data_IF_259009276684
#
_entry.id   IF_259009276684
#
_cell.length_a   1.000
_cell.length_b   1.000
_cell.length_c   1.000
_cell.angle_alpha   90.00
_cell.angle_beta   90.00
_cell.angle_gamma   90.00
#
_symmetry.space_group_name_H-M   'P 1'
#
loop_
_entity.id
_entity.type
_entity.pdbx_description
1 polymer ?
#
# COMPACT_ATOMS: atom_id res chain seq x y z
N UNK A 1 35.29 0.07 -6.94
CA UNK A 1 33.45 0.25 -6.51
C UNK A 1 33.35 -1.61 -6.17
N UNK A 2 33.24 -1.41 -4.80
CA UNK A 2 32.72 -3.06 -4.55
C UNK A 2 31.60 -3.78 -5.33
N UNK A 3 30.80 -4.65 -6.07
CA UNK A 3 30.57 -5.18 -6.94
C UNK A 3 28.96 -5.35 -6.22
N UNK A 4 28.02 -4.72 -6.88
CA UNK A 4 26.90 -4.33 -6.59
C UNK A 4 25.75 -5.09 -7.14
N UNK A 5 24.67 -6.29 -6.16
CA UNK A 5 24.39 -6.73 -6.70
C UNK A 5 22.86 -6.40 -6.79
N UNK A 6 21.72 -7.16 -7.34
CA UNK A 6 19.80 -6.92 -7.21
C UNK A 6 19.30 -7.99 -6.94
N UNK A 7 18.58 -8.23 -5.87
CA UNK A 7 17.66 -9.10 -5.38
C UNK A 7 16.02 -9.21 -6.14
N UNK A 8 15.68 -9.94 -6.29
CA UNK A 8 13.95 -9.92 -6.65
C UNK A 8 12.91 -10.76 -6.14
N UNK A 9 11.93 -10.05 -5.73
CA UNK A 9 11.02 -11.35 -5.32
C UNK A 9 9.84 -11.22 -6.30
N UNK A 10 9.54 -12.28 -6.90
CA UNK A 10 8.20 -12.32 -7.64
C UNK A 10 7.19 -13.79 -7.77
N UNK A 11 5.94 -13.63 -7.28
CA UNK A 11 5.62 -14.77 -6.98
C UNK A 11 3.87 -14.68 -6.95
N UNK A 12 3.11 -15.59 -8.05
CA UNK A 12 1.24 -15.97 -8.07
C UNK A 12 0.99 -15.45 -6.62
N UNK A 13 1.72 -15.40 -5.53
CA UNK A 13 0.93 -14.87 -4.14
C UNK A 13 0.96 -13.82 -3.91
N UNK A 14 1.72 -12.69 -4.45
CA UNK A 14 1.92 -11.57 -4.46
C UNK A 14 1.27 -11.06 -5.98
N UNK A 15 -0.34 -11.03 -5.07
CA UNK A 15 -1.62 -10.28 -5.94
C UNK A 15 -2.58 -9.90 -5.23
N UNK A 16 -3.14 -8.69 -5.63
CA UNK A 16 -4.23 -8.19 -5.03
C UNK A 16 -5.73 -8.17 -6.13
N UNK A 17 -6.57 -8.42 -5.95
CA UNK A 17 -7.63 -8.32 -6.67
C UNK A 17 -8.71 -6.91 -6.63
N UNK A 18 -8.91 -6.64 -7.37
CA UNK A 18 -9.54 -5.04 -7.28
C UNK A 18 -10.39 -4.55 -8.51
N UNK A 19 -11.35 -3.66 -8.28
CA UNK A 19 -12.13 -3.07 -9.20
C UNK A 19 -11.25 -1.66 -9.30
N UNK A 20 -11.84 -1.31 -10.53
CA UNK A 20 -11.47 -0.06 -10.75
C UNK A 20 -12.11 0.41 -12.14
N UNK A 21 -11.74 1.97 -12.05
CA UNK A 21 -11.91 2.11 -13.42
C UNK A 21 -10.85 3.65 -13.73
N UNK A 22 -10.66 3.89 -15.29
CA UNK A 22 -9.77 4.91 -15.40
C UNK A 22 -10.45 5.94 -15.95
N UNK A 23 -9.94 7.56 -15.54
CA UNK A 23 -10.84 8.40 -15.73
C UNK A 23 -9.77 9.29 -16.12
N UNK A 24 -9.58 10.24 -16.90
CA UNK A 24 -8.98 11.26 -17.23
C UNK A 24 -9.72 12.90 -17.99
N UNK A 25 -9.30 13.80 -18.69
CA UNK A 25 -9.65 14.72 -19.32
C UNK A 25 -10.57 14.37 -20.49
N UNK A 26 -11.88 14.09 -20.77
CA UNK A 26 -13.22 13.90 -21.53
C UNK A 26 -12.91 12.08 -21.78
N UNK A 27 -12.93 11.56 -20.97
CA UNK A 27 -12.23 10.18 -20.81
C UNK A 27 -12.72 9.39 -19.92
N UNK A 28 -13.26 8.24 -19.96
CA UNK A 28 -13.40 7.73 -18.68
C UNK A 28 -13.85 5.60 -19.64
N UNK A 29 -13.56 5.00 -18.79
CA UNK A 29 -13.82 3.67 -19.42
C UNK A 29 -14.92 2.56 -18.32
N UNK A 30 -15.15 1.93 -18.79
CA UNK A 30 -16.12 1.45 -17.69
C UNK A 30 -15.47 0.25 -16.19
N UNK A 31 -16.42 0.47 -15.49
CA UNK A 31 -15.68 0.32 -14.47
C UNK A 31 -15.39 -1.89 -14.57
N UNK A 32 -14.50 -2.00 -14.18
CA UNK A 32 -14.40 -3.56 -14.40
C UNK A 32 -13.34 -3.92 -13.16
N UNK A 33 -12.17 -5.06 -13.40
CA UNK A 33 -10.94 -5.23 -12.58
C UNK A 33 -10.06 -5.76 -12.77
N UNK A 34 -9.29 -6.37 -12.22
CA UNK A 34 -8.07 -7.20 -12.64
C UNK A 34 -7.38 -8.08 -11.08
N UNK A 35 -6.92 -9.17 -11.57
CA UNK A 35 -5.49 -9.67 -10.46
C UNK A 35 -4.69 -8.94 -10.81
N UNK A 36 -4.07 -8.35 -10.48
CA UNK A 36 -3.03 -7.45 -10.18
C UNK A 36 -1.62 -8.27 -9.53
N UNK A 37 -0.57 -8.23 -10.36
CA UNK A 37 0.17 -9.09 -9.54
C UNK A 37 1.52 -8.03 -8.96
N UNK A 38 2.53 -8.27 -7.83
CA UNK A 38 3.11 -7.23 -7.67
C UNK A 38 5.04 -8.09 -7.54
N UNK A 39 5.70 -7.34 -7.89
CA UNK A 39 7.05 -7.68 -8.28
C UNK A 39 7.95 -6.66 -7.47
N UNK A 40 8.91 -6.98 -6.75
CA UNK A 40 9.53 -6.29 -5.93
C UNK A 40 11.02 -6.27 -6.38
N UNK A 41 12.15 -5.50 -7.11
CA UNK A 41 13.51 -5.82 -6.63
C UNK A 41 14.29 -4.87 -6.52
N UNK A 42 15.34 -4.61 -5.59
CA UNK A 42 16.08 -4.16 -4.72
C UNK A 42 17.80 -4.06 -4.93
N UNK A 43 18.42 -3.40 -5.09
CA UNK A 43 19.77 -3.15 -5.58
C UNK A 43 21.14 -2.77 -4.70
N UNK A 44 21.78 -2.99 -4.37
CA UNK A 44 22.67 -2.68 -3.16
C UNK A 44 23.93 -3.72 -2.99
N UNK A 45 25.09 -3.13 -2.40
CA UNK A 45 26.10 -4.40 -2.27
C UNK A 45 25.94 -5.70 -1.17
N UNK A 46 26.69 -6.33 -1.03
CA UNK A 46 26.67 -7.65 0.06
C UNK A 46 26.57 -7.62 1.15
N UNK A 47 26.21 -7.37 2.18
CA UNK A 47 26.12 -7.57 3.54
C UNK A 47 27.44 -8.63 4.27
N UNK A 48 27.81 -8.18 5.23
CA UNK A 48 28.64 -9.29 5.99
C UNK A 48 27.55 -10.54 5.84
N UNK A 49 26.95 -10.46 6.24
CA UNK A 49 25.94 -12.04 6.28
C UNK A 49 25.61 -12.64 4.67
N UNK A 50 26.61 -12.19 3.72
CA UNK A 50 26.36 -12.90 2.98
C UNK A 50 24.99 -12.16 1.96
N UNK A 51 24.17 -11.59 2.15
CA UNK A 51 22.73 -10.90 1.24
C UNK A 51 23.06 -9.09 0.79
N UNK A 52 22.40 -9.20 0.05
CA UNK A 52 21.71 -7.67 -0.34
C UNK A 52 20.58 -7.27 0.37
N UNK A 53 19.29 -7.81 0.46
CA UNK A 53 18.36 -8.14 1.25
C UNK A 53 17.87 -9.22 1.70
N UNK A 54 17.75 -9.91 2.49
CA UNK A 54 16.89 -11.12 3.19
C UNK A 54 15.31 -11.47 2.46
N UNK A 55 15.66 -12.51 1.55
CA UNK A 55 14.24 -12.47 0.52
C UNK A 55 13.17 -12.66 1.32
N UNK A 56 13.04 -13.32 2.68
CA UNK A 56 12.04 -12.78 3.70
C UNK A 56 11.27 -12.05 4.26
N UNK A 57 11.91 -10.73 4.40
CA UNK A 57 11.97 -9.42 4.25
C UNK A 57 10.91 -9.10 3.08
N UNK A 58 11.48 -8.63 1.60
CA UNK A 58 10.74 -8.59 1.00
C UNK A 58 9.48 -9.62 0.62
N UNK A 59 9.16 -10.85 0.61
CA UNK A 59 8.15 -11.37 0.61
C UNK A 59 6.89 -10.85 1.67
N UNK A 60 7.45 -10.90 3.20
CA UNK A 60 6.99 -10.20 3.73
C UNK A 60 5.57 -8.74 3.34
N UNK A 61 6.94 -8.00 3.45
CA UNK A 61 6.00 -6.48 2.75
C UNK A 61 5.50 -6.69 1.57
N UNK A 62 5.85 -7.60 0.28
CA UNK A 62 4.69 -7.72 -0.67
C UNK A 62 3.54 -8.13 -0.04
N UNK A 63 3.47 -9.43 0.40
CA UNK A 63 2.61 -9.71 1.22
C UNK A 63 1.24 -8.78 1.86
N UNK A 64 1.84 -8.13 2.72
CA UNK A 64 1.11 -7.10 3.73
C UNK A 64 0.51 -6.10 2.42
N UNK A 65 1.61 -5.58 1.27
CA UNK A 65 1.16 -4.45 0.58
C UNK A 65 0.05 -4.88 -0.04
N UNK A 66 -0.06 -6.27 -0.72
CA UNK A 66 -1.27 -6.68 -1.06
C UNK A 66 -2.36 -6.37 -0.75
N UNK A 67 -2.14 -7.45 0.75
CA UNK A 67 -3.24 -7.20 1.85
C UNK A 67 -3.60 -6.46 1.75
N UNK A 68 -3.19 -5.63 1.88
CA UNK A 68 -3.66 -3.63 2.16
C UNK A 68 -4.91 -3.36 0.53
N UNK A 69 -4.62 -3.96 -0.45
CA UNK A 69 -5.49 -3.11 -1.46
C UNK A 69 -6.52 -4.35 -1.89
N UNK A 70 -6.26 -5.41 -1.61
CA UNK A 70 -7.04 -6.63 -1.79
C UNK A 70 -8.27 -6.20 -2.03
N UNK A 71 -9.46 -7.26 -2.77
CA UNK A 71 -10.71 -6.88 -2.51
C UNK A 71 -11.54 -5.58 -2.02
N UNK A 72 -10.88 -4.10 -2.72
CA UNK A 72 -11.50 -3.09 -2.79
C UNK A 72 -11.68 -2.63 -4.33
N UNK A 73 -12.68 -1.58 -4.51
CA UNK A 73 -12.90 -0.46 -5.37
C UNK A 73 -11.41 0.06 -5.22
N UNK A 74 -10.38 0.60 -6.53
CA UNK A 74 -9.38 1.49 -6.20
C UNK A 74 -9.93 3.13 -6.18
N UNK A 75 -9.78 4.15 -5.70
CA UNK A 75 -10.41 5.11 -6.01
C UNK A 75 -9.66 6.25 -5.51
N UNK A 76 -9.47 6.85 -6.66
CA UNK A 76 -7.67 7.70 -6.61
C UNK A 76 -8.00 9.32 -6.16
N UNK A 77 -8.36 9.39 -5.07
CA UNK A 77 -8.19 10.77 -4.20
C UNK A 77 -7.54 12.11 -4.32
N UNK A 78 -6.90 11.71 -5.72
CA UNK A 78 -6.36 13.13 -6.34
C UNK A 78 -6.49 13.63 -7.38
N UNK A 79 -7.68 12.94 -7.86
CA UNK A 79 -8.10 12.93 -9.65
C UNK A 79 -8.56 14.35 -9.87
N UNK A 80 -8.41 14.93 -10.98
CA UNK A 80 -9.12 16.21 -11.30
C UNK A 80 -10.19 16.01 -12.01
N UNK A 81 -10.43 14.97 -12.38
CA UNK A 81 -11.87 14.85 -12.97
C UNK A 81 -12.85 14.16 -12.06
N UNK A 82 -12.92 13.58 -10.92
CA UNK A 82 -13.61 12.88 -10.04
C UNK A 82 -14.04 14.05 -9.08
N UNK A 83 -15.87 13.79 -8.98
CA UNK A 83 -15.95 14.29 -7.61
C UNK A 83 -16.03 13.39 -7.10
N UNK A 84 -15.40 13.33 -5.75
CA UNK A 84 -15.22 12.27 -4.56
C UNK A 84 -16.26 13.07 -3.52
N UNK A 85 -17.19 12.87 -2.54
CA UNK A 85 -18.01 12.88 -1.66
C UNK A 85 -18.44 11.40 -1.02
N UNK A 86 -18.37 12.24 0.83
CA UNK A 86 -18.87 10.93 1.81
C UNK A 86 -19.82 11.48 2.24
N UNK A 87 -21.13 10.36 2.24
CA UNK A 87 -22.24 10.71 2.57
C UNK A 87 -22.63 9.26 3.35
N UNK A 88 -23.65 9.05 4.44
CA UNK A 88 -24.71 8.15 4.91
C UNK A 88 -25.12 7.36 3.96
N UNK A 89 -25.14 6.07 4.35
CA UNK A 89 -26.36 5.31 3.25
C UNK A 89 -27.59 6.00 3.60
N UNK A 90 -28.75 5.71 3.03
CA UNK A 90 -29.84 5.63 3.16
C UNK A 90 -30.63 4.70 4.02
N UNK A 91 -31.27 5.37 5.17
CA UNK A 91 -31.69 4.54 6.40
C UNK A 91 -30.40 4.36 7.70
N UNK A 92 -29.43 5.58 7.56
CA UNK A 92 -28.30 5.43 8.72
C UNK A 92 -28.89 6.21 9.89
N UNK A 93 -28.96 5.64 10.99
CA UNK A 93 -29.55 6.15 12.25
C UNK A 93 -28.58 7.43 12.59
N UNK A 94 -28.81 8.33 11.48
CA UNK A 94 -28.23 10.44 12.35
C UNK A 94 -27.89 10.28 13.47
N UNK A 95 -28.04 9.24 14.55
CA UNK A 95 -27.70 9.51 15.86
C UNK A 95 -26.52 9.05 16.25
N UNK A 96 -25.84 8.33 15.26
CA UNK A 96 -24.47 6.95 15.48
C UNK A 96 -23.36 7.64 14.47
N UNK A 97 -22.73 8.56 14.58
CA UNK A 97 -21.27 9.12 13.71
C UNK A 97 -20.26 8.26 13.75
N UNK A 98 -20.43 7.50 12.73
CA UNK A 98 -19.55 6.34 12.88
C UNK A 98 -18.79 6.48 11.40
N UNK A 99 -17.76 7.38 10.98
CA UNK A 99 -17.20 6.93 9.90
C UNK A 99 -16.79 6.31 8.98
N UNK A 100 -17.05 4.64 9.62
CA UNK A 100 -16.55 3.63 8.68
C UNK A 100 -18.08 3.34 8.22
N UNK A 101 -19.24 3.86 8.61
CA UNK A 101 -20.23 3.31 8.38
C UNK A 101 -20.58 4.59 6.44
N UNK A 102 -20.06 5.30 6.23
CA UNK A 102 -20.48 6.10 5.09
C UNK A 102 -20.35 5.25 3.74
N UNK A 103 -20.79 6.10 2.67
CA UNK A 103 -20.33 5.37 0.97
C UNK A 103 -19.61 6.40 0.89
N UNK A 104 -18.39 6.12 -0.45
CA UNK A 104 -18.15 7.18 -0.99
C UNK A 104 -18.87 7.19 -2.09
N UNK A 105 -19.50 8.72 -2.44
CA UNK A 105 -19.68 9.09 -3.78
C UNK A 105 -19.12 9.14 -5.10
N UNK A 106 -18.70 8.88 -6.04
CA UNK A 106 -18.10 9.78 -7.25
C UNK A 106 -18.91 9.62 -8.42
N UNK A 107 -18.73 11.04 -8.62
CA UNK A 107 -19.62 11.93 -9.98
C UNK A 107 -17.89 12.14 -10.92
N UNK A 108 -18.87 11.53 -12.29
CA UNK A 108 -17.37 11.86 -13.48
C UNK A 108 -18.01 12.45 -14.55
N UNK A 109 -17.30 13.20 -15.34
CA UNK A 109 -17.97 14.32 -15.99
C UNK A 109 -18.48 14.18 -17.08
N UNK A 110 -18.84 13.03 -17.75
CA UNK A 110 -19.66 12.36 -18.40
C UNK A 110 -21.24 12.27 -17.35
N UNK A 111 -21.22 12.84 -16.48
CA UNK A 111 -22.63 12.14 -15.42
C UNK A 111 -22.69 11.22 -14.79
N UNK A 112 -22.12 10.44 -15.08
CA UNK A 112 -22.14 8.90 -14.07
C UNK A 112 -21.98 9.14 -12.83
N UNK A 113 -22.75 8.20 -11.69
CA UNK A 113 -22.80 8.54 -10.48
C UNK A 113 -22.66 6.90 -10.21
N UNK A 114 -21.46 6.98 -9.14
CA UNK A 114 -20.93 5.81 -8.31
C UNK A 114 -21.37 6.03 -6.96
N UNK A 115 -21.61 5.06 -6.07
CA UNK A 115 -22.16 4.94 -4.67
C UNK A 115 -21.84 3.60 -3.81
N UNK A 116 -20.43 3.54 -3.51
CA UNK A 116 -20.08 2.14 -2.43
C UNK A 116 -19.61 2.39 -0.88
N UNK A 117 -19.98 1.37 -0.22
CA UNK A 117 -19.38 1.14 0.95
C UNK A 117 -18.24 1.92 0.92
N UNK A 118 -17.66 2.55 2.44
CA UNK A 118 -16.22 2.78 2.22
C UNK A 118 -14.90 1.96 2.64
N UNK A 119 -15.71 0.78 3.47
CA UNK A 119 -15.44 -0.29 3.69
C UNK A 119 -14.55 -1.20 2.57
N UNK A 120 -15.39 -0.72 1.25
CA UNK A 120 -14.98 -1.25 0.02
C UNK A 120 -14.25 -0.74 -1.13
N UNK A 121 -13.84 0.46 -0.38
CA UNK A 121 -12.80 1.09 -1.01
C UNK A 121 -11.47 1.55 -0.73
N UNK A 122 -10.43 1.30 -1.33
CA UNK A 122 -8.95 1.52 -0.87
C UNK A 122 -8.97 3.40 -1.04
N UNK A 123 -9.00 4.17 -0.43
CA UNK A 123 -8.91 5.74 -0.78
C UNK A 123 -7.26 5.73 -1.20
N UNK A 124 -6.49 5.97 -2.10
CA UNK A 124 -5.07 5.96 -2.86
C UNK A 124 -4.98 7.34 -3.14
N UNK A 125 -3.92 8.19 -2.76
CA UNK A 125 -3.14 9.29 -2.73
C UNK A 125 -2.81 9.68 -4.10
N UNK A 126 -3.51 9.11 -5.01
CA UNK A 126 -2.86 8.87 -7.08
C UNK A 126 -4.16 9.77 -7.59
N UNK A 127 -3.81 10.04 -9.03
CA UNK A 127 -4.11 10.92 -9.66
C UNK A 127 -5.11 10.13 -10.02
N UNK A 128 -4.77 8.98 -11.13
CA UNK A 128 -5.20 7.89 -11.68
C UNK A 128 -5.02 6.52 -11.14
N UNK A 129 -6.13 5.85 -11.23
CA UNK A 129 -5.77 4.21 -11.37
C UNK A 129 -4.93 3.30 -12.15
N UNK A 130 -4.42 3.60 -13.23
CA UNK A 130 -3.34 3.18 -13.50
C UNK A 130 -2.05 2.26 -13.04
N UNK A 131 -1.58 1.14 -13.86
CA UNK A 131 -0.29 0.47 -13.51
C UNK A 131 0.53 1.11 -12.94
N UNK A 132 1.07 2.52 -13.68
CA UNK A 132 2.21 3.19 -13.34
C UNK A 132 2.03 3.97 -12.17
N UNK A 133 0.86 4.25 -11.61
CA UNK A 133 0.82 5.55 -10.71
C UNK A 133 0.33 4.38 -9.62
N UNK A 134 0.01 3.14 -9.40
CA UNK A 134 -0.24 1.99 -8.64
C UNK A 134 1.45 1.79 -8.16
N UNK A 135 2.41 1.76 -8.99
CA UNK A 135 3.63 1.12 -9.03
C UNK A 135 4.29 2.45 -7.72
N UNK A 136 4.11 3.59 -8.19
CA UNK A 136 4.68 5.00 -7.19
C UNK A 136 3.92 4.64 -5.70
N UNK A 137 2.76 4.54 -5.79
CA UNK A 137 2.32 4.51 -4.74
C UNK A 137 2.74 3.07 -4.12
N UNK A 138 3.26 1.74 -4.65
CA UNK A 138 3.25 0.56 -3.78
C UNK A 138 4.81 1.05 -3.49
N UNK A 139 5.24 1.69 -4.39
CA UNK A 139 7.13 1.43 -3.92
C UNK A 139 7.06 2.55 -2.91
N UNK A 140 6.37 3.53 -2.57
CA UNK A 140 6.54 4.32 -1.31
C UNK A 140 5.48 3.61 -0.21
N UNK A 141 4.94 2.34 -0.41
CA UNK A 141 4.36 1.85 0.77
C UNK A 141 5.44 0.08 1.17
N UNK A 142 6.26 -0.07 0.02
CA UNK A 142 7.12 -1.04 0.21
C UNK A 142 8.38 -0.16 1.12
N UNK A 143 9.10 1.06 0.72
CA UNK A 143 9.77 1.63 1.39
C UNK A 143 9.56 2.02 2.78
N UNK A 144 8.51 2.29 3.43
CA UNK A 144 7.75 2.51 4.92
C UNK A 144 7.61 1.12 5.34
N UNK A 145 7.24 0.07 5.08
CA UNK A 145 7.11 -1.39 5.37
C UNK A 145 8.45 -1.81 5.79
N UNK A 146 9.68 -1.70 4.64
CA UNK A 146 10.89 -2.01 4.98
C UNK A 146 12.00 -1.25 5.65
N UNK A 147 11.09 0.33 6.52
CA UNK A 147 12.06 1.27 6.75
C UNK A 147 12.61 1.66 6.57
N UNK A 148 13.12 2.76 6.19
CA UNK A 148 14.05 3.85 5.78
C UNK A 148 15.43 2.99 6.53
N UNK A 149 15.00 3.64 8.15
CA UNK A 149 17.16 2.71 8.64
C UNK A 149 17.43 1.54 8.46
N UNK A 150 16.56 0.50 8.29
CA UNK A 150 17.16 -0.54 7.67
C UNK A 150 17.27 -0.84 5.86
N UNK A 151 16.85 -0.11 5.28
CA UNK A 151 17.56 -0.03 4.19
C UNK A 151 18.68 0.99 3.98
N UNK A 152 19.17 1.55 4.67
CA UNK A 152 19.82 2.69 5.07
C UNK A 152 20.88 1.50 5.36
N UNK A 153 20.99 0.89 6.39
CA UNK A 153 21.76 -0.03 7.30
C UNK A 153 22.15 -1.40 6.48
N UNK A 154 21.47 -1.50 5.16
CA UNK A 154 21.71 -3.07 3.98
C UNK A 154 22.79 -2.04 3.24
N UNK A 155 22.43 -0.91 2.87
CA UNK A 155 23.40 0.12 1.76
C UNK A 155 22.27 -0.30 0.37
N UNK A 156 20.93 -0.36 0.57
CA UNK A 156 20.06 -0.25 -0.65
C UNK A 156 20.23 1.16 -1.43
N UNK A 157 20.99 0.74 -2.75
CA UNK A 157 20.99 2.22 -3.71
C UNK A 157 19.80 2.29 -4.12
N UNK A 158 18.75 1.52 -4.85
CA UNK A 158 17.23 1.41 -5.71
C UNK A 158 16.64 0.54 -5.40
N UNK A 159 15.23 1.09 -5.32
CA UNK A 159 13.96 -0.11 -5.23
C UNK A 159 13.00 0.32 -6.66
N UNK A 160 12.78 -1.02 -7.17
CA UNK A 160 12.02 -1.11 -8.26
C UNK A 160 10.60 -1.97 -7.85
N UNK A 161 9.10 -1.70 -8.47
CA UNK A 161 8.17 -2.05 -8.21
C UNK A 161 7.60 -2.14 -9.37
N UNK A 162 6.98 -3.45 -9.80
CA UNK A 162 6.49 -4.05 -10.77
C UNK A 162 4.95 -4.34 -10.53
N UNK A 163 4.14 -3.58 -11.26
CA UNK A 163 2.36 -4.10 -11.46
C UNK A 163 2.07 -4.49 -12.59
N UNK A 164 1.47 -5.44 -12.73
CA UNK A 164 0.83 -6.13 -13.79
C UNK A 164 -0.60 -6.08 -13.61
N UNK A 165 -1.46 -6.09 -14.35
CA UNK A 165 -2.47 -6.16 -14.95
C UNK A 165 -3.49 -7.40 -15.14
N UNK A 166 -2.43 -7.21 -15.96
CA UNK A 166 -2.65 -8.91 -17.12
C UNK A 166 -0.95 -9.57 -17.12
N UNK A 167 -1.08 -11.01 -16.94
CA UNK A 167 0.22 -11.57 -17.14
C UNK A 167 1.23 -10.95 -18.27
N UNK A 168 0.83 -10.45 -19.54
CA UNK A 168 1.63 -9.40 -20.75
C UNK A 168 1.29 -8.39 -20.07
N UNK A 169 0.58 -7.46 -19.45
CA UNK A 169 1.08 -5.70 -19.32
C UNK A 169 1.20 -5.69 -17.60
N UNK A 170 2.18 -4.68 -17.69
CA UNK A 170 2.65 -4.20 -16.49
C UNK A 170 3.36 -3.04 -16.53
N UNK A 171 3.42 -2.15 -15.49
CA UNK A 171 4.52 -1.62 -15.46
C UNK A 171 5.44 -1.44 -14.33
N UNK A 172 6.39 -0.59 -14.66
CA UNK A 172 7.38 -0.72 -13.55
C UNK A 172 8.30 0.61 -12.97
N UNK A 173 8.61 0.86 -11.70
CA UNK A 173 8.83 2.38 -11.37
C UNK A 173 10.24 1.94 -10.30
N UNK A 174 11.46 2.46 -10.57
CA UNK A 174 12.48 2.09 -10.15
C UNK A 174 13.08 3.50 -9.74
N UNK A 175 13.17 3.64 -8.52
CA UNK A 175 14.09 5.38 -8.24
C UNK A 175 14.88 4.54 -7.09
N UNK A 176 15.92 5.88 -7.20
CA UNK A 176 16.84 5.70 -5.95
C UNK A 176 16.39 6.12 -4.55
N UNK A 177 16.88 5.17 -3.49
CA UNK A 177 16.45 5.24 -2.04
C UNK A 177 17.37 6.35 -1.37
N UNK A 178 16.43 7.44 -1.62
CA UNK A 178 16.95 8.86 -0.59
C UNK A 178 17.01 8.73 1.13
N UNK A 179 18.51 8.49 1.64
CA UNK A 179 18.03 8.55 2.81
C UNK A 179 18.47 10.07 3.43
N UNK A 180 17.61 10.20 4.59
CA UNK A 180 17.93 11.76 5.09
C UNK A 180 19.41 11.66 5.79
N UNK A 181 20.04 12.25 5.98
CA UNK A 181 21.11 12.40 6.38
C UNK A 181 21.06 12.56 8.27
N UNK A 182 21.51 11.43 8.48
CA UNK A 182 20.90 11.32 10.29
C UNK A 182 21.51 11.98 11.02
N UNK A 183 20.69 12.95 11.61
CA UNK A 183 20.71 13.34 13.22
C UNK A 183 21.54 12.22 13.68
N UNK A 184 22.74 12.54 14.38
CA UNK A 184 23.56 11.65 15.06
C UNK A 184 22.82 11.20 15.80
N UNK A 185 22.09 9.58 15.95
CA UNK A 185 21.77 9.08 17.05
C UNK A 185 22.69 8.73 18.30
N UNK A 186 22.10 10.10 19.05
CA UNK A 186 22.79 9.95 20.25
C UNK A 186 23.20 8.77 20.81
N UNK A 187 24.31 8.53 20.86
CA UNK A 187 24.76 7.34 21.68
C UNK A 187 24.46 7.55 23.15
N UNK A 188 23.36 6.89 23.74
CA UNK A 188 22.89 6.95 24.93
C UNK A 188 24.44 6.07 25.35
N UNK A 189 25.04 7.19 26.26
CA UNK A 189 26.85 7.12 26.75
C UNK A 189 26.01 6.22 28.10
N UNK A 190 25.83 5.17 28.62
CA UNK A 190 25.71 4.29 29.56
C UNK A 190 26.75 4.76 30.46
N UNK A 191 25.95 5.29 31.53
CA UNK A 191 26.15 6.45 32.77
C UNK A 191 26.04 4.76 33.14
N UNK A 192 27.37 4.81 34.09
CA UNK A 192 27.76 3.12 34.68
C UNK A 192 26.68 3.32 36.05
N UNK A 193 25.98 2.63 36.44
CA UNK A 193 25.32 2.60 37.78
C UNK A 193 26.57 2.62 38.56
N UNK A 194 26.26 3.33 39.54
CA UNK A 194 26.68 3.50 40.78
C UNK A 194 26.53 2.35 41.90
N UNK A 195 27.18 1.87 42.76
CA UNK A 195 26.87 0.53 43.85
C UNK A 195 25.66 0.66 44.38
N UNK A 196 25.03 -0.31 44.15
CA UNK A 196 23.46 -0.32 44.88
C UNK A 196 24.09 -1.08 46.30
N UNK A 197 23.26 -0.71 47.00
CA UNK A 197 23.36 -0.83 48.89
C UNK A 197 22.76 -2.60 48.85
N UNK A 198 23.14 -3.08 49.84
CA UNK A 198 22.61 -4.54 49.88
C UNK A 198 21.39 -4.32 50.74
N UNK A 199 20.07 -5.54 50.45
CA UNK A 199 19.41 -5.50 50.94
C UNK A 199 18.17 -5.37 50.60
N UNK A 200 17.92 -6.27 49.76
CA UNK A 200 16.15 -7.02 49.48
C UNK A 200 16.27 -8.58 48.45
N UNK A 201 15.94 -9.47 49.41
CA UNK A 201 15.77 -10.29 48.32
C UNK A 201 14.46 -10.96 47.78
N UNK A 202 14.29 -11.06 46.81
CA UNK A 202 12.66 -11.30 46.13
C UNK A 202 12.65 -12.98 46.42
N UNK A 203 11.43 -13.58 46.55
CA UNK A 203 10.83 -14.74 47.27
C UNK A 203 11.23 -15.70 45.75
N UNK A 204 11.78 -16.61 45.84
CA UNK A 204 11.65 -17.95 45.18
C UNK A 204 10.29 -18.53 44.76
N UNK A 205 9.78 -18.79 44.22
CA UNK A 205 8.82 -19.85 43.75
C UNK A 205 9.21 -20.73 42.95
N UNK A 206 8.64 -22.43 43.32
CA UNK A 206 9.16 -23.69 43.18
C UNK A 206 8.60 -24.04 42.05
N UNK A 207 9.69 -24.94 41.72
CA UNK A 207 9.25 -26.19 40.34
C UNK A 207 8.26 -26.88 40.83
N UNK A 208 7.37 -27.38 39.55
CA UNK A 208 6.67 -28.90 39.65
C UNK A 208 6.76 -28.90 37.93
N UNK A 209 7.11 -29.92 37.98
CA UNK A 209 7.17 -31.26 36.73
C UNK A 209 5.38 -31.36 36.17
N UNK A 210 5.38 -32.24 35.08
CA UNK A 210 5.70 -32.65 34.44
C UNK A 210 4.43 -32.84 33.73
N UNK A 211 4.78 -33.44 32.30
CA UNK A 211 3.61 -34.63 31.38
C UNK A 211 3.13 -33.98 30.02
N UNK A 212 3.37 -34.69 28.92
CA UNK A 212 2.46 -35.64 27.54
C UNK A 212 2.47 -34.92 26.22
N UNK A 213 3.30 -35.43 25.46
CA UNK A 213 2.88 -35.97 24.30
C UNK A 213 1.59 -35.74 23.78
N UNK A 214 1.56 -34.75 22.35
CA UNK A 214 0.53 -35.58 21.20
C UNK A 214 1.27 -34.54 20.07
N UNK A 215 1.43 -36.05 18.96
CA UNK A 215 1.87 -35.77 17.31
C UNK A 215 1.17 -35.12 16.55
N UNK A 216 1.77 -34.99 15.48
CA UNK A 216 0.95 -33.96 14.65
C UNK A 216 0.07 -35.11 13.17
N UNK A 217 -1.00 -34.37 12.60
CA UNK A 217 -1.52 -35.01 12.07
C UNK A 217 -1.10 -34.61 10.96
N UNK A 218 -0.51 -35.76 10.14
CA UNK A 218 -0.80 -36.10 8.40
C UNK A 218 -1.53 -35.14 7.94
N UNK A 219 -0.54 -34.49 6.84
CA UNK A 219 -0.49 -34.45 5.65
C UNK A 219 -1.49 -35.06 4.58
N UNK A 220 -2.34 -34.87 3.63
CA UNK A 220 -3.02 -35.50 2.78
C UNK A 220 -2.60 -35.22 1.69
N UNK A 221 -2.00 -36.07 0.69
CA UNK A 221 -1.44 -35.63 -0.69
C UNK A 221 -2.59 -36.04 -1.94
N UNK A 222 -3.27 -35.29 -2.49
CA UNK A 222 -3.83 -35.25 -3.63
C UNK A 222 -3.05 -34.98 -5.07
N UNK A 223 -2.51 -35.96 -5.84
CA UNK A 223 -1.97 -35.86 -6.95
C UNK A 223 -3.09 -36.26 -8.46
N UNK A 224 -2.59 -35.65 -9.20
CA UNK A 224 -2.97 -36.28 -10.94
C UNK A 224 -3.99 -35.88 -11.47
N UNK A 225 -3.98 -34.48 -12.23
CA UNK A 225 -3.68 -34.74 -13.72
C UNK A 225 -5.23 -34.65 -14.30
N UNK A 226 -5.48 -34.05 -15.04
CA UNK A 226 -5.61 -34.69 -16.78
C UNK A 226 -5.95 -33.64 -17.53
N UNK A 227 -5.08 -33.92 -18.77
CA UNK A 227 -4.81 -32.73 -19.39
C UNK A 227 -6.29 -32.87 -20.97
N UNK A 228 -6.30 -31.81 -21.33
CA UNK A 228 -7.36 -31.91 -22.92
C UNK A 228 -6.74 -30.78 -23.31
N UNK A 229 -6.72 -31.02 -24.97
CA UNK A 229 -6.21 -29.69 -25.49
C UNK A 229 -7.27 -28.55 -26.43
N UNK A 230 -7.06 -27.49 -26.92
CA UNK A 230 -7.95 -26.14 -27.56
C UNK A 230 -8.65 -26.89 -28.87
N UNK A 231 -9.18 -25.67 -29.26
CA UNK A 231 -8.81 -25.29 -30.12
C UNK A 231 -8.65 -23.77 -30.48
N UNK A 232 -8.35 -23.75 -31.86
CA UNK A 232 -7.25 -21.98 -31.91
C UNK A 232 -8.65 -21.12 -32.33
N UNK A 233 -9.24 -19.63 -32.14
CA UNK A 233 -9.92 -18.87 -32.82
C UNK A 233 -9.29 -18.06 -32.93
N UNK A 234 -8.70 -17.51 -34.24
CA UNK A 234 -7.51 -16.04 -34.67
C UNK A 234 -8.79 -14.71 -34.12
N UNK A 235 -8.50 -13.91 -33.87
CA UNK A 235 -9.52 -12.60 -33.83
C UNK A 235 -7.99 -11.60 -34.42
N UNK A 236 -8.33 -10.97 -35.18
CA UNK A 236 -7.29 -9.69 -36.21
C UNK A 236 -7.29 -8.08 -34.78
N UNK A 237 -5.78 -7.57 -34.74
CA UNK A 237 -5.61 -6.34 -33.98
C UNK A 237 -6.23 -5.20 -35.17
N UNK A 238 -6.58 -4.26 -34.23
CA UNK A 238 -6.62 -2.94 -35.47
C UNK A 238 -5.16 -2.25 -34.60
N UNK A 239 -5.24 -0.82 -35.70
CA UNK A 239 -3.92 -0.48 -35.94
C UNK A 239 -3.15 0.49 -35.14
N UNK A 240 -2.04 0.39 -34.42
CA UNK A 240 -1.84 1.57 -33.74
C UNK A 240 -1.31 2.55 -34.23
N UNK A 241 -1.53 3.79 -33.77
CA UNK A 241 -1.24 5.03 -33.54
C UNK A 241 -0.12 5.50 -33.02
N UNK A 242 1.05 6.08 -33.93
CA UNK A 242 2.56 6.10 -33.23
C UNK A 242 2.33 7.69 -32.60
N UNK A 243 2.39 7.90 -31.30
CA UNK A 243 2.72 9.39 -30.53
C UNK A 243 4.39 9.57 -30.14
N UNK A 244 4.54 10.95 -30.58
CA UNK A 244 5.88 10.97 -30.14
C UNK A 244 6.21 11.65 -28.72
N UNK A 245 7.55 11.31 -28.07
CA UNK A 245 7.77 11.54 -26.45
C UNK A 245 7.35 13.16 -26.50
N UNK A 246 6.26 13.48 -24.94
CA UNK A 246 6.33 14.61 -24.68
C UNK A 246 7.64 14.38 -23.55
N UNK A 247 8.41 15.59 -23.65
CA UNK A 247 9.39 15.89 -22.15
C UNK A 247 8.77 16.76 -21.57
N UNK A 248 8.62 16.17 -20.13
CA UNK A 248 8.10 16.76 -18.95
C UNK A 248 9.77 16.49 -17.79
N UNK A 249 9.70 18.56 -17.89
CA UNK A 249 10.81 19.88 -17.69
C UNK A 249 11.22 18.49 -16.23
N UNK A 250 11.88 18.26 -15.72
CA UNK A 250 12.41 17.53 -14.31
C UNK A 250 12.38 19.08 -13.00
N UNK A 251 11.75 19.36 -12.12
CA UNK A 251 11.89 19.52 -10.72
C UNK A 251 11.63 18.33 -9.80
N UNK A 252 12.70 18.30 -8.52
CA UNK A 252 12.34 16.94 -7.90
C UNK A 252 11.00 17.10 -6.69
N UNK A 253 9.92 16.10 -7.08
CA UNK A 253 9.52 16.58 -6.10
C UNK A 253 9.68 15.81 -4.79
N UNK A 254 9.77 17.00 -3.57
CA UNK A 254 10.02 17.24 -2.42
C UNK A 254 8.45 16.47 -1.57
N UNK A 255 8.75 15.73 -1.34
CA UNK A 255 7.36 15.17 -0.17
C UNK A 255 7.34 15.83 0.97
N UNK A 256 7.09 17.13 1.28
CA UNK A 256 7.35 17.48 3.01
C UNK A 256 6.29 16.47 3.33
N UNK A 257 6.12 16.25 4.46
CA UNK A 257 4.86 15.66 5.46
C UNK A 257 3.51 16.20 5.03
N UNK A 258 2.33 16.27 4.41
CA UNK A 258 1.57 16.70 4.86
C UNK A 258 0.80 16.49 6.52
N UNK A 259 1.13 17.82 6.74
CA UNK A 259 0.21 17.56 8.15
C UNK A 259 -1.11 18.01 8.16
N UNK A 260 -1.94 17.13 8.54
CA UNK A 260 -3.33 16.93 8.78
C UNK A 260 -3.88 18.88 8.99
N UNK A 261 -4.91 19.02 8.16
CA UNK A 261 -5.55 19.98 8.23
C UNK A 261 -6.34 20.14 9.33
N UNK A 262 -5.83 21.08 10.45
CA UNK A 262 -6.54 21.32 11.71
C UNK A 262 -7.80 22.22 11.20
N UNK A 263 -8.76 21.57 11.37
CA UNK A 263 -10.02 22.35 11.37
C UNK A 263 -10.64 23.53 12.17
N UNK A 264 -10.90 24.88 11.77
CA UNK A 264 -11.03 26.04 12.59
C UNK A 264 -12.76 25.82 13.57
N UNK A 265 -12.40 25.97 14.66
CA UNK A 265 -13.43 26.11 15.36
C UNK A 265 -14.22 26.59 15.04
N UNK A 266 -15.85 26.56 14.68
CA UNK A 266 -16.28 27.39 14.27
C UNK A 266 -17.49 27.81 15.73
N UNK A 267 -16.94 29.17 16.12
CA UNK A 267 -17.75 29.75 16.80
C UNK A 267 -19.32 29.82 16.70
N UNK A 268 -20.19 29.24 17.23
CA UNK A 268 -22.15 29.64 16.57
C UNK A 268 -21.65 30.88 16.81
N UNK A 269 -23.08 31.21 16.05
CA UNK A 269 -23.63 32.85 16.52
C UNK A 269 -24.50 32.52 17.07
N UNK A 270 -25.02 33.00 18.56
CA UNK A 270 -26.07 33.19 19.03
C UNK A 270 -27.56 33.67 18.51
N UNK A 271 -27.99 33.24 18.53
CA UNK A 271 -29.98 33.52 17.95
C UNK A 271 -30.43 33.20 19.11
N UNK A 272 -30.40 34.49 19.78
CA UNK A 272 -32.08 35.06 20.40
C UNK A 272 -33.01 35.46 19.97
N UNK A 273 -33.85 34.91 19.63
CA UNK A 273 -35.41 35.26 19.02
C UNK A 273 -35.84 36.08 20.10
N UNK A 274 -37.17 36.68 19.62
CA UNK A 274 -38.23 37.10 20.11
C UNK A 274 -38.98 36.23 19.64
N UNK A 275 -40.16 35.95 20.35
CA UNK A 275 -41.78 35.90 20.73
C UNK A 275 -42.28 37.36 20.18
N UNK A 276 -43.45 37.30 19.12
CA UNK A 276 -44.52 38.18 19.82
C UNK A 276 -45.56 37.79 18.58
N UNK A 277 -46.80 37.40 19.20
CA UNK A 277 -48.11 37.57 18.10
C UNK A 277 -48.02 38.59 17.22
N UNK A 278 -48.60 37.75 16.56
CA UNK A 278 -50.21 37.75 15.56
C UNK A 278 -50.35 37.42 14.24
#
# INVERSE_FOLDING_TARGET
>A
MPATFDVGVSSPDFKFSCAHFVAYKGFRERLHGHNYTLGIRLGGPVGSDGYVMDFGDLKRVAREVCKELNEHLLVPMKSDVLHISFCYPPNYDSKISDPNKQNVNITTEDGAFFSLPKSDCALLPIVHSTAEELCVYIWQRVVDKLRPDYLQKRGAEWLEVTVAERPTQEARFRQEIQYSPDEPTSTRQLVAAGPCCPGHRPPRKAASEKDADVAPDRETTISASSNRSRPVVASSAPPSKSSAPIQLNGQPLTVAAAALPTYPSSSSPNSSGPDLFE
#
